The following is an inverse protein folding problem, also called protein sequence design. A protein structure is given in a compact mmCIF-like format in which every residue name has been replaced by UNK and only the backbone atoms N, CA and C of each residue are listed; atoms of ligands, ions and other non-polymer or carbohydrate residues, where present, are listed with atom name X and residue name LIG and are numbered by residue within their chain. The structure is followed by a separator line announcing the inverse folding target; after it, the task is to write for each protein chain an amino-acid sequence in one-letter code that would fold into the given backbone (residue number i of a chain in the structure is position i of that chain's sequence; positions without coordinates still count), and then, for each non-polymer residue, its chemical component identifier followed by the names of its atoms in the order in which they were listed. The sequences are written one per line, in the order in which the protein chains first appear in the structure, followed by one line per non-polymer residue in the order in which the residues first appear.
data_IF_265241814841
#
_entry.id   IF_265241814841
#
_cell.length_a   1.000
_cell.length_b   1.000
_cell.length_c   1.000
_cell.angle_alpha   90.00
_cell.angle_beta   90.00
_cell.angle_gamma   90.00
#
_symmetry.space_group_name_H-M   'P 1'
#
loop_
_entity.id
_entity.type
_entity.pdbx_description
1 polymer ?
#
# COMPACT_ATOMS: atom_id res chain seq x y z
N UNK A 1 22.58 -1.69 11.16
CA UNK A 1 22.19 -0.98 12.04
C UNK A 1 21.10 -0.14 10.87
N UNK A 2 19.69 -0.18 11.60
CA UNK A 2 18.13 0.51 10.63
C UNK A 2 18.12 1.73 10.82
N UNK A 3 18.64 2.32 10.04
CA UNK A 3 17.57 3.97 10.17
C UNK A 3 16.43 4.68 10.19
N UNK A 4 15.52 3.87 9.06
CA UNK A 4 14.26 3.66 9.13
C UNK A 4 13.39 3.02 8.64
N UNK A 5 12.29 3.03 8.56
CA UNK A 5 11.29 2.17 8.03
C UNK A 5 11.07 2.98 6.02
N UNK A 6 10.77 2.99 5.17
CA UNK A 6 10.35 3.17 4.03
C UNK A 6 8.61 2.65 4.02
N UNK A 7 8.02 3.18 3.53
CA UNK A 7 6.83 2.82 3.13
C UNK A 7 6.31 2.53 1.47
N UNK A 8 6.50 1.71 0.90
CA UNK A 8 6.65 1.29 -0.34
C UNK A 8 5.18 0.04 -0.16
N UNK A 9 4.35 0.85 -1.41
CA UNK A 9 2.99 0.08 -1.83
C UNK A 9 3.10 -0.27 -3.06
N UNK A 10 2.51 -1.53 -3.39
CA UNK A 10 2.57 -2.23 -5.40
C UNK A 10 1.50 -0.60 -6.41
N UNK A 11 2.29 -0.24 -7.39
CA UNK A 11 0.85 0.28 -8.01
C UNK A 11 -0.08 -0.75 -8.93
N UNK A 12 -0.84 -0.47 -7.81
CA UNK A 12 -1.77 -1.51 -8.71
C UNK A 12 -2.06 -0.81 -9.65
N UNK A 13 -2.80 0.67 -10.40
CA UNK A 13 -3.17 0.88 -11.22
C UNK A 13 -2.65 0.55 -12.43
N UNK A 14 -1.31 1.17 -12.62
CA UNK A 14 -0.47 1.12 -13.65
C UNK A 14 0.13 -0.31 -14.09
N UNK A 15 -0.02 -1.53 -12.84
CA UNK A 15 -0.02 -2.63 -13.09
C UNK A 15 -1.27 -3.46 -13.61
N UNK A 16 -2.24 -3.10 -13.77
CA UNK A 16 -3.75 -3.35 -13.67
C UNK A 16 -3.88 -4.43 -12.81
N UNK A 17 -4.00 -4.46 -12.14
CA UNK A 17 -4.28 -5.76 -11.25
C UNK A 17 -5.68 -5.41 -10.75
N UNK A 18 -6.60 -6.29 -11.60
CA UNK A 18 -7.93 -6.50 -11.49
C UNK A 18 -8.55 -7.34 -10.61
N UNK A 19 -7.59 -8.50 -10.54
CA UNK A 19 -8.17 -10.01 -10.04
C UNK A 19 -8.48 -9.68 -8.60
N UNK A 20 -9.00 -10.53 -8.19
CA UNK A 20 -9.22 -10.72 -6.65
C UNK A 20 -9.21 -12.00 -5.80
N UNK A 21 -8.86 -11.89 -4.47
CA UNK A 21 -8.77 -13.29 -4.14
C UNK A 21 -9.13 -13.06 -2.33
N UNK A 22 -9.71 -13.81 -1.91
CA UNK A 22 -10.42 -14.77 -0.68
C UNK A 22 -9.04 -15.14 0.22
N UNK A 23 -9.06 -14.43 1.25
CA UNK A 23 -7.79 -14.52 2.04
C UNK A 23 -8.37 -14.10 3.76
N UNK A 24 -8.33 -15.34 4.90
CA UNK A 24 -8.62 -15.63 5.59
C UNK A 24 -7.83 -14.07 6.72
N UNK A 25 -8.72 -13.18 7.58
CA UNK A 25 -8.36 -12.33 8.04
C UNK A 25 -7.80 -12.74 9.66
N UNK A 26 -6.68 -11.97 9.96
CA UNK A 26 -5.76 -12.64 10.85
C UNK A 26 -5.52 -11.07 11.59
N UNK A 27 -5.61 -11.80 13.01
CA UNK A 27 -5.75 -10.52 14.16
C UNK A 27 -4.48 -11.24 15.35
N UNK A 28 -3.85 -10.32 15.41
CA UNK A 28 -3.07 -11.19 16.44
C UNK A 28 -1.98 -11.91 16.06
N UNK A 29 -1.91 -12.31 14.83
CA UNK A 29 -0.94 -13.17 14.31
C UNK A 29 -2.08 -14.78 14.53
N UNK A 30 -3.46 -14.92 14.66
CA UNK A 30 -4.42 -15.44 14.87
C UNK A 30 -5.30 -15.86 13.79
N UNK A 31 -5.62 -16.68 12.63
CA UNK A 31 -6.78 -16.85 11.91
C UNK A 31 -7.89 -16.71 12.33
N UNK A 32 -8.73 -15.86 11.41
CA UNK A 32 -10.31 -15.68 12.81
C UNK A 32 -10.84 -16.23 11.45
N UNK A 33 -12.38 -16.53 11.51
CA UNK A 33 -13.56 -17.35 10.80
C UNK A 33 -13.57 -16.52 9.71
N UNK A 34 -12.95 -15.31 9.85
CA UNK A 34 -13.40 -14.19 9.17
C UNK A 34 -12.47 -13.86 7.63
N UNK A 35 -13.42 -14.20 6.13
CA UNK A 35 -12.71 -13.95 4.87
C UNK A 35 -12.17 -12.31 4.51
N UNK A 36 -11.62 -12.18 3.93
CA UNK A 36 -11.65 -10.84 3.16
C UNK A 36 -11.34 -11.09 1.66
N UNK A 37 -11.87 -9.96 0.57
CA UNK A 37 -11.13 -10.00 -0.63
C UNK A 37 -10.53 -8.99 -1.04
N UNK A 38 -9.20 -9.65 -1.36
CA UNK A 38 -7.66 -8.83 -1.40
C UNK A 38 -7.21 -8.98 -2.92
N UNK A 39 -6.37 -7.46 -3.30
CA UNK A 39 -6.01 -7.24 -4.60
C UNK A 39 -4.91 -8.43 -4.86
N UNK A 40 -4.97 -9.29 -6.04
CA UNK A 40 -3.99 -9.92 -6.71
C UNK A 40 -3.57 -9.31 -7.36
N UNK A 41 -2.29 -8.97 -6.91
CA UNK A 41 -1.06 -8.54 -7.35
C UNK A 41 -0.71 -8.86 -9.18
N UNK A 42 -0.34 -8.37 -10.10
CA UNK A 42 0.69 -9.14 -11.38
C UNK A 42 1.85 -8.72 -10.69
N UNK A 43 3.00 -9.63 -11.22
CA UNK A 43 4.32 -9.61 -11.15
C UNK A 43 4.97 -8.66 -11.56
N UNK A 44 4.69 -7.78 -11.46
CA UNK A 44 5.53 -6.14 -12.05
C UNK A 44 5.99 -5.91 -10.89
N UNK A 45 7.49 -4.98 -11.29
CA UNK A 45 8.17 -4.12 -10.60
C UNK A 45 8.16 -2.54 -10.26
N UNK A 46 6.53 -2.25 -10.26
CA UNK A 46 6.11 -1.06 -10.14
C UNK A 46 5.15 -0.61 -8.81
N UNK A 47 6.00 0.29 -8.27
CA UNK A 47 5.70 0.69 -6.75
C UNK A 47 5.78 2.39 -6.34
N UNK A 48 5.24 2.54 -5.25
CA UNK A 48 4.90 4.00 -4.86
C UNK A 48 5.57 3.96 -3.37
N UNK A 49 6.88 5.02 -3.53
CA UNK A 49 7.11 5.64 -2.33
C UNK A 49 6.55 6.34 -1.76
N UNK A 50 6.30 6.66 -0.43
CA UNK A 50 5.90 7.50 0.51
C UNK A 50 6.67 8.39 1.01
N UNK A 51 7.34 9.50 0.42
CA UNK A 51 8.81 10.21 0.48
C UNK A 51 8.20 10.75 2.14
N UNK A 52 6.78 11.33 2.45
CA UNK A 52 6.38 11.84 3.63
C UNK A 52 6.07 11.40 4.37
N UNK A 53 6.42 9.81 4.67
CA UNK A 53 6.28 9.06 5.69
C UNK A 53 6.67 9.54 7.31
N UNK A 54 5.65 9.68 7.81
CA UNK A 54 5.90 10.75 9.50
C UNK A 54 6.68 9.93 10.02
N UNK A 55 7.81 10.57 10.62
CA UNK A 55 8.81 10.66 11.22
C UNK A 55 10.22 10.15 10.45
N UNK A 56 10.01 9.50 9.14
CA UNK A 56 11.05 9.17 8.31
C UNK A 56 11.39 9.73 7.04
N UNK A 57 10.39 11.00 6.77
CA UNK A 57 10.67 11.83 5.10
C UNK A 57 12.00 12.14 5.47
N UNK A 58 12.73 12.93 5.99
CA UNK A 58 14.52 13.88 6.12
C UNK A 58 15.75 12.58 5.84
N UNK A 59 15.09 11.17 6.24
CA UNK A 59 15.81 10.28 5.91
C UNK A 59 15.48 9.78 4.53
N UNK A 60 14.48 9.40 4.44
CA UNK A 60 14.02 8.85 3.09
C UNK A 60 14.24 10.20 1.87
N UNK A 61 14.07 11.26 2.01
CA UNK A 61 14.34 12.48 0.59
C UNK A 61 15.70 12.52 0.67
N UNK A 62 16.83 12.21 1.94
CA UNK A 62 17.90 12.56 1.52
C UNK A 62 18.64 11.45 0.42
N UNK A 63 18.47 10.33 0.71
CA UNK A 63 18.51 9.21 -0.28
C UNK A 63 17.60 8.79 -1.28
N UNK A 64 16.79 9.35 -1.74
CA UNK A 64 16.35 9.90 -3.34
C UNK A 64 16.99 10.29 -3.89
N UNK A 65 17.54 9.53 -5.35
CA UNK A 65 18.37 10.13 -6.35
C UNK A 65 17.43 11.47 -7.42
N UNK A 66 18.23 12.26 -7.77
CA UNK A 66 17.74 13.52 -8.48
C UNK A 66 16.52 13.04 -9.48
N UNK A 67 16.56 12.41 -10.29
CA UNK A 67 15.49 11.99 -11.42
C UNK A 67 14.69 12.06 -10.87
N UNK A 68 14.24 10.96 -9.88
CA UNK A 68 13.25 10.93 -8.59
C UNK A 68 12.57 11.87 -7.87
N UNK A 69 13.56 12.67 -7.52
CA UNK A 69 12.73 13.82 -6.26
C UNK A 69 11.96 14.85 -6.84
N UNK A 70 11.39 15.01 -8.68
CA UNK A 70 10.37 15.73 -8.78
C UNK A 70 9.54 14.72 -9.82
N UNK A 71 9.17 14.13 -9.57
CA UNK A 71 8.00 13.42 -10.01
C UNK A 71 6.55 13.73 -9.61
N UNK A 72 5.56 14.93 -10.53
CA UNK A 72 4.68 15.38 -10.16
C UNK A 72 3.71 14.38 -9.72
N UNK A 73 3.02 15.07 -8.27
CA UNK A 73 1.91 14.57 -8.14
C UNK A 73 0.95 13.81 -9.06
N UNK A 74 1.22 12.74 -9.31
CA UNK A 74 -0.77 12.38 -9.88
C UNK A 74 -0.88 11.80 -8.70
N UNK A 75 -1.63 13.08 -7.91
CA UNK A 75 -2.65 12.39 -6.76
C UNK A 75 -3.71 11.73 -7.47
N UNK A 76 -3.79 10.47 -6.59
CA UNK A 76 -3.93 9.27 -7.09
C UNK A 76 -5.65 9.70 -5.94
N UNK A 77 -6.76 10.08 -7.11
CA UNK A 77 -7.84 10.47 -6.34
C UNK A 77 -8.18 9.20 -5.17
N UNK A 78 -8.24 9.42 -4.24
CA UNK A 78 -8.09 8.72 -2.84
C UNK A 78 -9.63 8.70 -2.41
N UNK A 79 -10.65 8.45 -3.28
CA UNK A 79 -11.72 7.77 -3.39
C UNK A 79 -12.37 6.33 -3.67
N UNK A 80 -10.60 5.56 -3.96
CA UNK A 80 -11.25 3.98 -3.93
C UNK A 80 -10.80 3.34 -2.73
N UNK A 81 -9.74 3.54 -2.06
CA UNK A 81 -9.11 3.42 -1.10
C UNK A 81 -9.98 3.10 0.34
N UNK A 82 -11.08 3.86 0.60
CA UNK A 82 -12.37 3.85 1.43
C UNK A 82 -13.27 2.85 1.03
N UNK A 83 -13.58 1.53 0.31
CA UNK A 83 -14.57 0.99 0.29
C UNK A 83 -14.23 -0.35 0.74
N UNK A 84 -13.06 -1.02 1.08
CA UNK A 84 -12.63 -2.53 1.83
C UNK A 84 -13.13 -2.47 3.59
N UNK A 85 -13.28 -1.03 4.12
CA UNK A 85 -13.43 -0.79 5.86
C UNK A 85 -14.66 -0.50 5.93
N UNK A 86 -16.18 -1.40 5.79
CA UNK A 86 -17.01 -0.76 6.39
C UNK A 86 -17.46 -1.81 7.38
N UNK A 87 -17.69 -2.12 8.52
CA UNK A 87 -18.25 -2.59 8.90
C UNK A 87 -18.83 -4.10 9.14
N UNK A 88 -18.07 -4.95 9.97
CA UNK A 88 -19.19 -6.37 10.39
C UNK A 88 -20.44 -5.66 11.18
N UNK A 89 -21.31 -6.15 10.34
CA UNK A 89 -22.95 -6.32 10.60
C UNK A 89 -22.60 -7.93 11.57
N UNK A 90 -22.90 -7.79 12.85
CA UNK A 90 -22.51 -9.07 13.98
C UNK A 90 -24.27 -9.73 13.45
N UNK A 91 -23.28 -10.87 13.75
CA UNK A 91 -24.81 -11.91 14.39
C UNK A 91 -24.22 -12.59 15.28
#
# INVERSE_FOLDING_TARGET
DIICIANIQHNCINSNCATLRETQVQQERIETTCTKSVTQHQPTNIYILNTYSIHNYHHIQSVIPDPLRNVEHTAGSNKHFRNLCHGCTAD
#
